data_IF_619170948929
#
_entry.id   IF_619170948929
#
_cell.length_a   1.000
_cell.length_b   1.000
_cell.length_c   1.000
_cell.angle_alpha   90.00
_cell.angle_beta   90.00
_cell.angle_gamma   90.00
#
_symmetry.space_group_name_H-M   'P 1'
#
loop_
_entity.id
_entity.type
_entity.pdbx_description
1 polymer ?
#
# COMPACT_ATOMS: atom_id res chain seq x y z
N UNK A 1 -0.26 28.16 7.51
CA UNK A 1 1.30 28.60 7.26
C UNK A 1 1.48 27.57 8.21
N UNK A 2 3.20 27.66 7.80
CA UNK A 2 3.57 26.23 8.51
C UNK A 2 4.56 27.22 9.35
N UNK A 3 4.61 27.45 10.53
CA UNK A 3 5.30 28.26 11.55
C UNK A 3 6.14 27.24 12.04
N UNK A 4 7.51 27.96 12.45
CA UNK A 4 9.19 27.45 12.73
C UNK A 4 9.12 28.69 13.97
N UNK A 5 9.87 27.78 15.08
CA UNK A 5 10.45 28.33 15.98
C UNK A 5 11.75 27.59 16.49
N UNK A 6 12.64 28.15 17.08
CA UNK A 6 14.47 27.49 17.23
C UNK A 6 14.62 26.89 17.94
N UNK A 7 15.07 25.57 17.50
CA UNK A 7 15.23 24.20 18.07
C UNK A 7 16.91 24.29 17.51
N UNK A 8 17.64 22.92 18.63
CA UNK A 8 18.84 22.79 17.42
C UNK A 8 19.16 22.14 16.46
N UNK A 9 18.03 21.44 16.23
CA UNK A 9 18.14 20.91 14.71
C UNK A 9 18.16 22.09 13.56
N UNK A 10 17.86 23.15 13.37
CA UNK A 10 18.08 24.72 13.03
C UNK A 10 19.50 24.40 12.31
N UNK A 11 20.63 23.82 13.74
CA UNK A 11 21.94 23.71 13.06
C UNK A 11 22.23 22.40 12.66
N UNK A 12 22.05 21.30 12.87
CA UNK A 12 21.89 20.31 11.88
C UNK A 12 21.22 20.48 10.41
N UNK A 13 19.96 20.83 10.59
CA UNK A 13 19.36 21.42 9.05
C UNK A 13 20.88 22.60 8.67
N UNK A 14 20.99 23.26 8.93
CA UNK A 14 22.02 24.02 8.23
C UNK A 14 23.28 23.61 7.60
N UNK A 15 23.64 22.80 8.53
CA UNK A 15 25.14 22.01 8.36
C UNK A 15 25.30 21.17 7.47
N UNK A 16 24.02 20.59 7.36
CA UNK A 16 23.88 19.36 6.71
C UNK A 16 23.06 19.67 4.91
N UNK A 17 22.47 20.87 4.81
CA UNK A 17 21.80 21.47 3.53
C UNK A 17 23.51 22.37 3.11
N UNK A 18 24.27 23.09 3.79
CA UNK A 18 25.35 23.51 3.27
C UNK A 18 26.70 22.42 2.43
N UNK A 19 26.31 21.52 3.59
CA UNK A 19 27.47 20.33 3.06
C UNK A 19 27.43 19.45 1.92
N UNK A 20 25.60 19.20 1.61
CA UNK A 20 24.93 18.09 1.45
C UNK A 20 24.10 18.54 0.44
N UNK A 21 23.68 19.49 -0.38
CA UNK A 21 22.03 20.43 -0.75
C UNK A 21 21.12 19.15 -1.25
N UNK A 22 21.75 18.07 -1.73
CA UNK A 22 20.80 17.38 -2.88
C UNK A 22 20.24 16.15 -1.58
N UNK A 23 20.42 15.66 -0.74
CA UNK A 23 20.09 15.23 0.35
C UNK A 23 18.87 15.64 1.04
N UNK A 24 17.55 14.66 1.09
CA UNK A 24 16.41 15.15 1.40
C UNK A 24 16.33 14.89 3.18
N UNK A 25 15.76 15.72 3.96
CA UNK A 25 15.86 15.75 5.26
C UNK A 25 14.38 15.46 5.81
N UNK A 26 14.13 14.17 6.70
CA UNK A 26 13.33 14.09 7.02
C UNK A 26 13.17 13.99 8.53
N UNK A 27 12.01 14.93 9.04
CA UNK A 27 12.06 14.94 10.91
C UNK A 27 11.75 13.44 11.37
N UNK A 28 11.69 13.64 12.45
CA UNK A 28 11.71 12.15 13.31
C UNK A 28 10.04 12.83 13.80
N UNK A 29 9.48 14.06 13.90
CA UNK A 29 8.08 15.05 14.66
C UNK A 29 7.05 13.88 13.95
N UNK A 30 6.17 13.77 14.36
CA UNK A 30 4.89 13.86 13.92
C UNK A 30 3.93 14.62 13.42
N UNK A 31 4.29 15.31 12.10
CA UNK A 31 3.98 16.74 11.51
C UNK A 31 2.29 16.73 11.54
N UNK A 32 1.50 15.54 11.23
CA UNK A 32 -0.47 16.10 11.37
C UNK A 32 -0.61 16.11 13.13
N UNK A 33 0.62 15.80 13.77
CA UNK A 33 -0.43 16.29 15.17
C UNK A 33 0.15 17.34 15.90
N UNK A 34 1.50 17.96 15.46
CA UNK A 34 2.02 19.06 15.24
C UNK A 34 2.37 19.79 14.26
N UNK A 35 2.65 21.27 14.11
CA UNK A 35 3.71 22.15 13.23
C UNK A 35 4.92 21.50 13.84
N UNK A 36 5.38 21.60 12.08
CA UNK A 36 7.04 21.34 12.41
C UNK A 36 7.83 22.33 12.59
N UNK A 37 8.57 22.22 14.11
CA UNK A 37 9.46 23.75 14.51
C UNK A 37 10.67 24.25 13.31
N UNK A 38 10.64 22.99 13.01
CA UNK A 38 12.18 23.04 12.22
C UNK A 38 11.68 23.06 10.73
N UNK A 39 12.38 23.84 9.81
CA UNK A 39 12.40 23.06 8.48
C UNK A 39 12.53 21.76 8.25
N UNK A 40 11.80 20.70 7.26
CA UNK A 40 12.41 19.43 6.41
C UNK A 40 11.83 18.91 5.06
N UNK A 41 12.39 18.33 4.50
CA UNK A 41 11.95 17.80 2.96
C UNK A 41 9.98 17.38 3.45
N UNK A 42 10.80 16.22 4.51
CA UNK A 42 9.28 15.38 5.02
C UNK A 42 9.56 15.69 6.42
N UNK A 43 7.89 15.05 7.07
CA UNK A 43 8.18 14.11 7.93
C UNK A 43 7.89 12.61 8.31
N UNK A 44 8.10 12.19 9.36
CA UNK A 44 8.09 10.83 9.50
C UNK A 44 6.64 10.45 10.29
N UNK A 45 6.00 9.10 10.16
CA UNK A 45 4.73 8.94 10.85
C UNK A 45 4.88 7.75 10.71
N UNK A 46 4.82 7.18 11.88
CA UNK A 46 4.29 5.74 12.69
C UNK A 46 3.50 5.71 12.82
N UNK A 47 2.76 4.15 12.60
CA UNK A 47 1.65 3.54 13.00
C UNK A 47 1.27 2.42 13.14
N UNK A 48 1.41 2.00 14.58
CA UNK A 48 1.45 0.37 15.50
C UNK A 48 -0.17 0.59 15.80
N UNK A 49 -1.18 -0.30 15.58
CA UNK A 49 -2.81 0.03 15.75
C UNK A 49 -3.51 -1.67 15.43
N UNK A 50 -4.72 -1.52 15.57
CA UNK A 50 -5.48 -2.51 14.87
C UNK A 50 -5.83 -2.40 13.40
N UNK A 51 -6.34 -3.87 13.16
CA UNK A 51 -6.61 -4.11 11.87
C UNK A 51 -7.74 -2.89 11.28
N UNK A 52 -8.69 -2.75 12.02
CA UNK A 52 -9.81 -2.13 11.80
C UNK A 52 -9.58 -0.64 11.81
N UNK A 53 -8.33 -0.33 13.01
CA UNK A 53 -7.88 1.20 12.75
C UNK A 53 -7.38 1.60 11.70
N UNK A 54 -6.17 0.78 11.20
CA UNK A 54 -5.02 1.13 9.98
C UNK A 54 -6.19 0.96 8.51
N UNK A 55 -7.01 -0.17 8.57
CA UNK A 55 -7.89 0.11 7.76
C UNK A 55 -8.21 1.12 6.88
N UNK A 56 -8.89 2.21 8.86
CA UNK A 56 -9.91 3.05 8.37
C UNK A 56 -8.98 4.38 7.82
N UNK A 57 -7.65 4.32 7.85
CA UNK A 57 -6.57 5.56 7.38
C UNK A 57 -6.14 5.68 5.90
N UNK A 58 -7.12 4.17 5.29
CA UNK A 58 -7.67 4.60 3.45
C UNK A 58 -7.30 6.40 2.87
N UNK A 59 -7.96 6.77 3.84
CA UNK A 59 -8.08 8.14 3.89
C UNK A 59 -7.07 9.48 4.51
N UNK A 60 -6.41 8.74 5.21
CA UNK A 60 -5.16 9.86 6.17
C UNK A 60 -4.96 10.66 5.31
N UNK A 61 -4.22 10.50 4.47
CA UNK A 61 -3.81 11.46 3.83
C UNK A 61 -3.89 12.21 2.45
N UNK A 62 -4.88 12.20 2.20
CA UNK A 62 -6.02 12.92 1.18
C UNK A 62 -6.23 14.42 1.44
N UNK A 63 -5.75 15.07 2.56
CA UNK A 63 -5.88 16.24 2.91
C UNK A 63 -4.91 16.37 3.31
N UNK A 64 -3.49 16.23 2.93
CA UNK A 64 -2.17 16.62 3.53
C UNK A 64 -1.88 18.15 2.29
N UNK A 65 -0.95 19.08 2.82
CA UNK A 65 -0.85 19.95 2.21
C UNK A 65 0.27 19.93 1.11
N UNK A 66 -0.24 19.63 0.34
CA UNK A 66 1.25 19.30 -0.96
C UNK A 66 2.07 20.73 -1.21
N UNK A 67 2.18 21.97 -0.30
CA UNK A 67 3.05 23.06 -0.06
C UNK A 67 3.84 23.03 1.15
N UNK A 68 3.72 22.13 2.21
CA UNK A 68 4.53 21.78 3.54
C UNK A 68 4.98 20.41 2.84
N UNK A 69 6.04 20.19 4.30
CA UNK A 69 6.92 19.01 4.27
C UNK A 69 5.96 17.85 4.16
N UNK A 70 6.37 16.68 3.16
CA UNK A 70 5.84 15.53 2.99
C UNK A 70 5.45 14.77 4.05
N UNK A 71 4.70 13.63 3.79
CA UNK A 71 4.94 12.34 4.45
C UNK A 71 5.52 11.07 4.63
N UNK A 72 7.12 10.91 5.11
CA UNK A 72 7.17 9.68 4.94
C UNK A 72 6.76 8.57 6.45
N UNK A 73 6.51 7.94 5.45
CA UNK A 73 5.75 6.63 6.56
C UNK A 73 6.67 5.50 6.81
N UNK A 74 7.91 4.90 7.59
CA UNK A 74 8.80 4.76 7.70
C UNK A 74 8.23 3.22 8.54
N UNK A 75 7.28 3.38 9.20
CA UNK A 75 6.48 2.26 10.14
C UNK A 75 5.11 2.03 9.87
N UNK A 76 4.66 1.03 9.86
CA UNK A 76 3.65 0.74 10.39
C UNK A 76 3.16 -0.97 10.17
N UNK A 77 2.48 -1.13 11.21
CA UNK A 77 2.19 -2.73 11.67
C UNK A 77 0.36 -2.52 12.02
N UNK A 78 -0.16 -3.75 11.74
CA UNK A 78 -1.25 -4.31 12.56
C UNK A 78 -0.72 -4.95 13.97
N UNK A 79 -0.46 -4.48 15.11
CA UNK A 79 0.10 -5.01 16.52
C UNK A 79 -1.49 -5.85 17.10
N UNK A 80 -1.07 -6.67 18.29
CA UNK A 80 -1.72 -7.24 19.53
C UNK A 80 -2.39 -8.14 18.63
N UNK A 81 -3.26 -8.63 19.30
CA UNK A 81 -4.12 -10.02 18.88
C UNK A 81 -4.46 -10.06 16.97
N UNK A 82 -5.11 -8.76 16.60
CA UNK A 82 -5.06 -8.92 15.02
C UNK A 82 -4.21 -9.16 14.51
N UNK A 83 -2.36 -8.80 15.16
CA UNK A 83 -1.56 -8.81 14.07
C UNK A 83 -0.61 -10.33 13.64
N UNK A 84 -0.96 -10.87 15.22
CA UNK A 84 -0.26 -12.34 15.32
C UNK A 84 1.55 -12.48 15.33
N UNK A 85 1.76 -13.46 14.05
CA UNK A 85 3.11 -13.50 13.60
C UNK A 85 3.09 -12.98 11.95
N UNK A 86 1.64 -12.39 11.41
CA UNK A 86 1.69 -11.57 9.82
C UNK A 86 0.11 -12.20 9.70
N UNK A 87 -1.03 -11.82 10.44
CA UNK A 87 -2.24 -12.64 10.12
C UNK A 87 -2.72 -12.05 8.42
N UNK A 88 -3.79 -12.64 7.63
CA UNK A 88 -4.65 -12.20 6.36
C UNK A 88 -5.39 -10.41 7.03
N UNK A 89 -6.08 -10.50 8.12
CA UNK A 89 -6.64 -9.23 8.68
C UNK A 89 -5.82 -8.08 8.87
N UNK A 90 -4.19 -8.89 8.95
CA UNK A 90 -3.17 -7.59 9.22
C UNK A 90 -2.75 -7.08 7.37
N UNK A 91 -3.06 -8.35 6.70
CA UNK A 91 -2.43 -7.77 5.13
C UNK A 91 -3.84 -6.69 4.46
N UNK A 92 -5.22 -6.90 4.89
CA UNK A 92 -5.96 -6.53 4.45
C UNK A 92 -6.17 -5.22 4.84
N UNK A 93 -5.47 -4.92 6.21
CA UNK A 93 -5.79 -3.69 7.13
C UNK A 93 -4.50 -3.19 6.11
N UNK A 94 -3.43 -3.70 5.74
CA UNK A 94 -1.94 -3.09 4.95
C UNK A 94 -2.79 -2.67 3.73
N UNK A 95 -3.48 -3.53 3.43
CA UNK A 95 -4.00 -3.40 1.77
C UNK A 95 -4.29 -2.32 1.59
N UNK A 96 -5.44 -2.14 2.38
CA UNK A 96 -6.91 -0.92 2.61
C UNK A 96 -5.62 0.72 2.77
N UNK A 97 -4.50 0.49 3.47
CA UNK A 97 -3.83 2.13 3.78
C UNK A 97 -2.97 1.53 3.06
N UNK A 98 -2.26 0.93 2.10
CA UNK A 98 -1.63 1.23 1.06
C UNK A 98 -2.02 1.61 -0.09
N UNK A 99 -3.79 1.54 -0.15
CA UNK A 99 -4.19 1.95 -1.50
C UNK A 99 -3.86 3.55 -1.13
N UNK A 100 -4.42 3.72 0.38
CA UNK A 100 -4.71 5.03 0.56
C UNK A 100 -3.18 5.92 0.58
N UNK A 101 -2.54 4.99 0.67
CA UNK A 101 -0.55 5.65 0.70
C UNK A 101 -0.36 5.59 -0.74
N UNK A 102 -1.06 4.44 -1.88
CA UNK A 102 -0.12 5.00 -3.54
C UNK A 102 -0.81 5.94 -4.02
N UNK A 103 -2.38 6.51 -3.56
CA UNK A 103 -2.71 7.98 -3.73
C UNK A 103 -1.88 9.16 -3.36
N UNK A 104 -0.76 8.68 -2.18
CA UNK A 104 0.01 9.81 -1.50
C UNK A 104 2.16 8.90 -2.36
N UNK A 105 1.97 7.58 -3.10
CA UNK A 105 3.05 7.27 -3.08
C UNK A 105 3.83 6.47 -1.81
N UNK A 106 3.88 5.43 -1.14
CA UNK A 106 4.79 4.50 -0.60
C UNK A 106 4.43 2.82 0.22
N UNK A 107 5.54 2.61 0.23
CA UNK A 107 5.12 0.87 0.73
C UNK A 107 6.46 0.51 1.82
N UNK A 108 6.52 -0.33 3.22
CA UNK A 108 7.27 -1.38 3.78
C UNK A 108 7.77 -2.29 3.85
N UNK A 109 7.82 -3.15 4.97
CA UNK A 109 8.65 -4.49 4.99
C UNK A 109 7.84 -5.38 5.36
N UNK A 110 8.31 -7.17 5.03
CA UNK A 110 7.62 -7.89 5.69
C UNK A 110 7.81 -9.28 5.89
N UNK A 111 9.51 -9.66 5.81
CA UNK A 111 9.94 -11.16 5.88
C UNK A 111 10.59 -11.73 7.13
N UNK A 112 9.56 -13.21 7.40
CA UNK A 112 10.13 -13.79 8.38
C UNK A 112 11.00 -14.99 8.13
N UNK A 113 12.56 -14.97 8.94
CA UNK A 113 13.30 -15.88 8.55
C UNK A 113 13.88 -16.65 9.76
N UNK A 114 14.75 -17.13 10.22
CA UNK A 114 15.94 -17.85 10.66
C UNK A 114 16.78 -18.69 10.30
N UNK A 115 18.15 -19.46 10.92
CA UNK A 115 19.33 -19.92 10.22
C UNK A 115 19.12 -20.96 8.85
N UNK A 116 17.97 -20.78 8.96
CA UNK A 116 17.90 -22.38 7.64
C UNK A 116 16.40 -21.96 7.03
N UNK A 117 15.28 -21.15 7.20
CA UNK A 117 14.29 -21.32 6.43
C UNK A 117 13.56 -19.84 6.44
N UNK A 118 13.30 -19.38 5.79
CA UNK A 118 12.52 -18.11 5.60
C UNK A 118 10.51 -18.31 4.89
N UNK A 119 9.98 -17.16 5.11
CA UNK A 119 8.93 -17.19 4.33
C UNK A 119 8.47 -15.78 4.61
N UNK A 120 7.69 -15.27 3.12
CA UNK A 120 6.74 -13.90 3.20
C UNK A 120 5.66 -14.09 3.80
N UNK A 121 4.89 -13.36 4.88
CA UNK A 121 3.43 -13.48 5.32
C UNK A 121 2.57 -12.85 4.15
N UNK A 122 1.67 -12.80 4.95
CA UNK A 122 0.28 -12.19 3.98
C UNK A 122 0.76 -10.95 3.34
N UNK A 123 1.12 -9.86 4.35
CA UNK A 123 1.93 -8.92 4.05
C UNK A 123 2.80 -8.78 3.05
N UNK A 124 3.34 -9.66 2.92
CA UNK A 124 4.72 -9.57 2.02
C UNK A 124 4.13 -9.59 0.46
N UNK A 125 2.76 -10.58 0.45
CA UNK A 125 2.15 -10.35 -0.39
C UNK A 125 1.47 -9.60 -1.37
N UNK A 126 1.34 -8.72 -0.39
CA UNK A 126 0.16 -7.00 -0.34
C UNK A 126 1.08 -6.55 -0.89
N UNK A 127 2.57 -6.54 -0.15
CA UNK A 127 3.95 -5.24 -1.13
C UNK A 127 4.34 -5.94 -2.23
N UNK A 128 4.31 -7.12 -2.59
CA UNK A 128 4.58 -8.06 -3.84
C UNK A 128 3.77 -7.44 -5.42
N UNK A 129 2.24 -7.64 -4.79
CA UNK A 129 1.36 -7.04 -5.76
C UNK A 129 1.47 -5.22 -5.67
N UNK A 130 2.24 -4.97 -4.89
CA UNK A 130 2.36 -3.15 -4.93
C UNK A 130 3.70 -2.58 -5.80
N UNK A 131 4.69 -4.03 -5.65
CA UNK A 131 6.10 -3.72 -6.38
C UNK A 131 6.06 -2.99 -7.92
N UNK A 132 4.72 -3.42 -8.65
CA UNK A 132 4.56 -2.97 -10.22
C UNK A 132 4.05 -1.37 -10.29
N UNK A 133 4.12 -0.86 -9.35
CA UNK A 133 3.95 0.45 -8.86
C UNK A 133 4.38 1.91 -8.78
N UNK A 134 5.46 0.77 -8.67
CA UNK A 134 7.01 1.69 -8.85
C UNK A 134 7.43 2.50 -9.98
N UNK A 135 7.05 3.42 -10.67
CA UNK A 135 7.42 4.26 -11.85
C UNK A 135 5.83 4.35 -12.72
N UNK A 136 4.51 3.81 -12.00
CA UNK A 136 3.66 3.60 -13.00
C UNK A 136 3.18 5.05 -12.52
N UNK A 137 2.00 5.07 -13.53
CA UNK A 137 0.69 6.36 -13.86
C UNK A 137 -0.56 6.20 -13.10
N UNK A 138 -0.87 7.08 -12.34
CA UNK A 138 -2.20 6.74 -11.65
C UNK A 138 -3.41 7.86 -12.33
N UNK A 139 -4.13 6.95 -13.09
CA UNK A 139 -5.64 7.20 -13.86
C UNK A 139 -6.38 7.80 -12.79
N UNK A 140 -7.61 8.72 -13.18
CA UNK A 140 -8.39 9.02 -12.51
C UNK A 140 -9.35 7.84 -11.74
N UNK A 141 -9.38 6.81 -10.83
CA UNK A 141 -10.35 5.92 -10.85
C UNK A 141 -11.25 5.73 -10.10
N UNK A 142 -12.43 5.75 -10.29
CA UNK A 142 -13.66 5.95 -9.42
C UNK A 142 -14.31 4.47 -9.01
N UNK A 143 -14.52 4.49 -7.77
CA UNK A 143 -15.03 3.08 -7.24
C UNK A 143 -16.42 3.51 -7.07
N UNK A 144 -17.72 3.17 -7.69
CA UNK A 144 -18.93 3.20 -7.46
C UNK A 144 -19.56 2.23 -6.44
N UNK A 145 -19.91 2.32 -5.53
CA UNK A 145 -20.03 1.57 -4.75
C UNK A 145 -20.95 2.22 -2.73
N UNK A 146 -21.77 0.89 -2.53
CA UNK A 146 -22.44 1.83 -1.21
C UNK A 146 -21.30 0.69 -0.24
N UNK A 147 -20.50 0.10 -0.79
CA UNK A 147 -20.05 -0.58 0.55
C UNK A 147 -18.57 0.46 0.85
N UNK A 148 -18.27 0.09 2.95
CA UNK A 148 -17.47 0.99 3.24
C UNK A 148 -15.92 0.07 3.43
N UNK A 149 -16.39 -1.58 3.00
CA UNK A 149 -15.07 -2.53 2.89
C UNK A 149 -14.25 -2.66 1.61
N UNK A 150 -14.69 -1.76 0.75
CA UNK A 150 -14.17 -2.24 -0.53
C UNK A 150 -13.36 -0.91 -1.05
N UNK A 151 -12.36 -0.87 -1.31
CA UNK A 151 -11.16 0.09 -1.97
C UNK A 151 -10.68 -0.08 -3.17
N UNK A 152 -10.40 0.47 -3.90
CA UNK A 152 -9.76 0.19 -5.52
C UNK A 152 -8.90 1.56 -5.92
N UNK A 153 -8.08 1.11 -6.43
CA UNK A 153 -7.24 1.78 -7.25
C UNK A 153 -6.61 1.14 -8.47
N UNK A 154 -6.45 2.12 -9.97
CA UNK A 154 -6.04 1.50 -10.75
C UNK A 154 -4.43 2.02 -11.28
N UNK A 155 -3.58 1.16 -11.92
CA UNK A 155 -2.51 2.13 -12.40
C UNK A 155 -2.46 1.77 -13.62
N UNK A 156 -1.39 2.39 -14.76
CA UNK A 156 -0.95 2.61 -16.04
C UNK A 156 1.03 2.02 -16.12
N UNK A 157 0.88 1.00 -16.73
CA UNK A 157 2.61 0.68 -16.22
C UNK A 157 2.47 -0.47 -17.42
N UNK A 158 4.13 -0.29 -17.80
CA UNK A 158 4.87 -0.68 -19.30
C UNK A 158 5.36 -2.14 -18.56
N UNK A 159 5.10 -3.79 -18.70
CA UNK A 159 5.99 -5.10 -18.37
C UNK A 159 5.36 -5.95 -18.95
N UNK A 160 6.11 -7.22 -19.20
CA UNK A 160 5.26 -8.44 -19.92
C UNK A 160 5.22 -9.61 -19.29
N UNK A 161 3.80 -10.25 -19.43
CA UNK A 161 3.64 -12.09 -19.40
C UNK A 161 2.62 -12.55 -18.42
N UNK A 162 1.43 -12.78 -18.15
CA UNK A 162 1.14 -14.23 -17.96
C UNK A 162 0.76 -14.44 -16.52
N UNK A 163 0.17 -15.56 -16.23
CA UNK A 163 -1.55 -16.13 -15.53
C UNK A 163 -1.63 -17.55 -14.27
N UNK A 164 -2.57 -17.68 -13.69
CA UNK A 164 -3.87 -18.28 -13.79
C UNK A 164 -4.15 -18.76 -12.69
N UNK A 165 -5.40 -19.35 -11.76
CA UNK A 165 -7.08 -19.39 -11.86
C UNK A 165 -7.87 -19.45 -10.93
N UNK A 166 -8.63 -19.04 -10.19
CA UNK A 166 -9.95 -17.52 -9.87
C UNK A 166 -10.17 -17.96 -8.49
N UNK A 167 -11.23 -16.13 -7.85
CA UNK A 167 -12.05 -15.41 -8.70
C UNK A 167 -12.27 -13.86 -8.99
N UNK A 168 -12.79 -13.15 -9.01
CA UNK A 168 -13.23 -12.33 -9.85
C UNK A 168 -13.39 -10.80 -9.19
N UNK A 169 -13.82 -9.66 -9.96
CA UNK A 169 -14.37 -8.31 -9.36
C UNK A 169 -14.92 -6.90 -10.89
N UNK A 170 -16.36 -6.55 -10.90
CA UNK A 170 -16.51 -5.76 -12.13
C UNK A 170 -16.12 -4.16 -11.98
N UNK A 171 -15.49 -3.96 -12.86
CA UNK A 171 -14.16 -3.08 -13.35
C UNK A 171 -14.69 -2.47 -14.86
N UNK A 172 -15.35 -1.00 -15.05
CA UNK A 172 -15.56 -0.60 -16.33
C UNK A 172 -13.77 0.58 -16.88
N UNK A 173 -13.97 0.71 -17.90
CA UNK A 173 -12.44 1.41 -18.38
C UNK A 173 -12.51 2.26 -19.68
N UNK A 174 -12.44 3.77 -19.26
CA UNK A 174 -13.01 4.77 -20.20
C UNK A 174 -11.41 5.26 -20.49
N UNK A 175 -11.43 5.58 -21.64
CA UNK A 175 -10.57 6.33 -22.61
C UNK A 175 -9.62 5.64 -22.94
N UNK A 176 -9.21 4.50 -22.95
CA UNK A 176 -8.27 3.93 -23.48
C UNK A 176 -8.68 3.52 -24.70
N UNK A 177 -7.72 4.28 -25.83
CA UNK A 177 -8.42 3.64 -26.99
C UNK A 177 -8.06 2.36 -27.68
N UNK A 178 -8.49 1.41 -27.27
CA UNK A 178 -8.26 0.03 -27.48
C UNK A 178 -9.83 -0.18 -28.24
N UNK A 179 -9.45 -0.35 -29.62
CA UNK A 179 -10.14 -1.00 -30.78
C UNK A 179 -9.84 -2.28 -30.98
N UNK A 180 -9.69 -2.99 -30.21
CA UNK A 180 -9.10 -4.37 -29.65
C UNK A 180 -9.47 -5.13 -28.40
N UNK A 181 -9.93 -6.06 -28.51
CA UNK A 181 -10.24 -7.06 -27.41
C UNK A 181 -8.74 -7.24 -26.38
N UNK A 182 -8.63 -7.40 -25.19
CA UNK A 182 -8.16 -7.34 -24.43
C UNK A 182 -7.50 -8.76 -24.14
N UNK A 183 -6.18 -9.22 -24.98
CA UNK A 183 -5.83 -10.63 -24.84
C UNK A 183 -4.51 -10.76 -24.17
N UNK A 184 -4.86 -12.10 -22.75
CA UNK A 184 -3.87 -12.31 -21.71
C UNK A 184 -3.95 -11.54 -20.28
N UNK A 185 -5.41 -10.16 -20.15
CA UNK A 185 -5.75 -9.98 -19.06
C UNK A 185 -5.36 -10.98 -17.59
N UNK A 186 -5.03 -10.86 -16.49
CA UNK A 186 -4.76 -11.38 -15.44
C UNK A 186 -5.35 -10.73 -14.08
N UNK A 187 -6.08 -11.34 -13.22
CA UNK A 187 -6.30 -11.03 -12.02
C UNK A 187 -5.03 -12.26 -10.29
N UNK A 188 -5.19 -11.49 -9.98
CA UNK A 188 -4.02 -12.50 -8.51
C UNK A 188 -5.01 -11.69 -7.15
N UNK A 189 -5.21 -13.03 -6.56
CA UNK A 189 -6.11 -13.24 -4.96
C UNK A 189 -5.57 -13.68 -4.29
N UNK A 190 -5.46 -12.69 -3.34
CA UNK A 190 -4.61 -13.18 -1.69
C UNK A 190 -5.86 -13.21 -0.66
N UNK A 191 -6.11 -14.41 -0.14
CA UNK A 191 -7.42 -14.82 0.67
C UNK A 191 -7.04 -16.10 1.50
N UNK A 192 -8.08 -16.47 2.55
CA UNK A 192 -8.31 -17.31 3.43
C UNK A 192 -9.43 -17.36 3.18
N UNK A 193 -9.87 -18.61 4.14
CA UNK A 193 -11.15 -18.83 4.65
C UNK A 193 -11.37 -18.40 6.21
N UNK A 194 -10.23 -18.00 6.85
CA UNK A 194 -10.21 -17.43 8.00
C UNK A 194 -9.45 -16.51 7.99
N UNK A 195 -9.97 -14.93 8.77
CA UNK A 195 -8.72 -13.68 8.58
C UNK A 195 -7.60 -13.69 9.34
N UNK A 196 -7.37 -14.40 10.74
CA UNK A 196 -6.72 -14.69 11.40
C UNK A 196 -5.30 -16.30 10.70
N UNK A 197 -5.72 -16.09 9.59
CA UNK A 197 -4.20 -17.30 9.06
C UNK A 197 -3.17 -16.58 8.65
N UNK A 198 -2.31 -16.82 9.01
CA UNK A 198 -0.74 -16.78 8.96
C UNK A 198 0.76 -17.76 8.31
N UNK A 199 1.42 -17.71 7.31
CA UNK A 199 2.00 -18.59 7.05
C UNK A 199 3.32 -18.53 8.06
N UNK A 200 4.32 -20.25 8.48
CA UNK A 200 4.86 -20.11 9.53
C UNK A 200 6.12 -21.25 8.99
N UNK A 201 6.86 -21.71 9.83
CA UNK A 201 8.26 -22.70 9.25
C UNK A 201 7.54 -23.84 9.05
N UNK A 202 5.80 -24.77 9.27
CA UNK A 202 5.80 -25.67 9.67
C UNK A 202 4.93 -25.79 8.00
N UNK A 203 3.56 -24.31 7.99
CA UNK A 203 3.33 -24.34 6.31
C UNK A 203 3.67 -22.69 6.12
N UNK A 204 4.45 -22.41 5.17
CA UNK A 204 5.05 -21.36 4.60
C UNK A 204 4.25 -21.16 4.06
N UNK A 205 3.05 -21.43 3.45
CA UNK A 205 2.25 -21.46 1.52
C UNK A 205 0.99 -21.23 2.25
N UNK A 206 0.84 -21.25 3.59
CA UNK A 206 -1.05 -21.33 3.99
C UNK A 206 -1.88 -19.95 3.37
N UNK A 207 -0.95 -18.98 3.07
CA UNK A 207 -2.07 -18.01 2.56
C UNK A 207 -1.01 -17.10 1.67
N UNK A 208 -0.74 -17.54 0.39
CA UNK A 208 -0.03 -17.02 -0.92
C UNK A 208 -0.96 -16.16 -1.95
N UNK A 209 -0.27 -15.92 -2.72
CA UNK A 209 -1.21 -15.45 -4.21
C UNK A 209 -1.21 -16.74 -5.10
N UNK A 210 -2.84 -16.86 -5.29
CA UNK A 210 -3.50 -17.13 -6.03
C UNK A 210 -3.47 -16.61 -7.82
N UNK A 211 -2.86 -16.97 -8.96
CA UNK A 211 -2.89 -15.82 -10.07
C UNK A 211 -4.47 -16.39 -10.82
N UNK A 212 -4.27 -15.74 -12.19
CA UNK A 212 -5.83 -16.03 -12.78
C UNK A 212 -6.18 -15.28 -14.28
N UNK A 213 -6.25 -16.04 -15.31
CA UNK A 213 -6.65 -15.16 -16.16
C UNK A 213 -8.39 -14.28 -16.05
N UNK A 214 -8.85 -13.48 -16.93
CA UNK A 214 -9.72 -12.70 -17.09
C UNK A 214 -10.00 -13.08 -18.35
N UNK A 215 -11.06 -14.28 -18.80
CA UNK A 215 -11.59 -14.28 -19.74
C UNK A 215 -12.63 -13.18 -20.05
N UNK A 216 -12.90 -12.94 -21.68
CA UNK A 216 -13.58 -11.70 -21.94
C UNK A 216 -13.24 -10.33 -21.21
N UNK A 217 -12.14 -10.13 -20.54
CA UNK A 217 -11.57 -8.80 -20.77
C UNK A 217 -11.76 -8.08 -21.67
N UNK A 218 -13.03 -6.97 -21.87
CA UNK A 218 -13.29 -5.59 -22.87
C UNK A 218 -13.11 -4.45 -21.61
N UNK A 219 -14.35 -3.81 -22.65
CA UNK A 219 -14.15 -2.33 -21.81
C UNK A 219 -15.13 -2.63 -20.46
N UNK A 220 -15.80 -3.01 -20.63
CA UNK A 220 -16.44 -3.45 -18.99
C UNK A 220 -16.47 -5.17 -18.84
N UNK A 221 -15.70 -5.44 -17.60
CA UNK A 221 -15.28 -6.49 -17.13
C UNK A 221 -16.35 -7.03 -15.99
N UNK A 222 -16.86 -7.91 -16.18
CA UNK A 222 -18.08 -8.33 -15.36
C UNK A 222 -18.13 -10.04 -14.23
N UNK A 223 -17.63 -9.46 -13.07
CA UNK A 223 -16.99 -10.42 -11.66
C UNK A 223 -17.40 -10.17 -10.17
N UNK A 224 -16.87 -11.21 -9.54
CA UNK A 224 -17.41 -10.79 -8.42
C UNK A 224 -15.81 -11.37 -7.27
N UNK A 225 -15.83 -10.44 -6.34
CA UNK A 225 -14.90 -10.94 -5.22
C UNK A 225 -15.15 -12.02 -3.87
N UNK A 226 -14.22 -12.86 -3.94
CA UNK A 226 -14.30 -13.35 -2.71
C UNK A 226 -14.88 -12.70 -0.89
N UNK A 227 -15.08 -13.09 0.02
CA UNK A 227 -14.74 -12.24 1.04
C UNK A 227 -13.21 -12.68 1.24
N UNK A 228 -12.68 -11.47 2.25
CA UNK A 228 -11.30 -11.74 2.49
C UNK A 228 -10.16 -11.63 1.72
N UNK A 229 -10.37 -10.83 0.72
CA UNK A 229 -9.14 -10.71 -0.51
C UNK A 229 -8.75 -9.32 -1.16
#
# INVERSE_FOLDING_TARGET
MCFFLPGNDLKFYDAKRSAYPGIKIISNCDGPSHSLDHPADYYDFHVFTSASNLFSMTHKFDRTSRTCPKASVSDYAVTGNDGGTGSLLAALADAGFLIGLKRNRWNPDAIVFNSSKHYGTPSYWVQKFFRESSGATLPDAKLQTNSSTLVASAITWQNSNLPENKVNLKVSIDGLGLNSQLSGSTKTVLTSSNVMDENSFVDPIKVVPAQTTLENADKDIDVVLPPYS
#
